data_IF_344784932100
#
_entry.id   IF_344784932100
#
_cell.length_a   1.000
_cell.length_b   1.000
_cell.length_c   1.000
_cell.angle_alpha   90.00
_cell.angle_beta   90.00
_cell.angle_gamma   90.00
#
_symmetry.space_group_name_H-M   'P 1'
#
loop_
_entity.id
_entity.type
_entity.pdbx_description
1 polymer ?
#
# COMPACT_ATOMS: atom_id res chain seq x y z
N UNK A 1 -4.60 -8.76 -7.76
CA UNK A 1 -4.60 -7.95 -6.41
C UNK A 1 -4.67 -6.54 -7.15
N UNK A 2 -5.03 -5.23 -6.66
CA UNK A 2 -5.12 -4.14 -7.31
C UNK A 2 -3.70 -3.61 -7.10
N UNK A 3 -3.24 -2.74 -8.12
CA UNK A 3 -2.09 -2.05 -8.02
C UNK A 3 -1.85 -1.23 -7.74
N UNK A 4 -1.11 -0.12 -7.07
CA UNK A 4 -1.22 1.41 -6.81
C UNK A 4 -1.35 1.98 -7.90
N UNK A 5 -1.56 3.47 -7.66
CA UNK A 5 -2.32 4.31 -8.62
C UNK A 5 -0.73 5.55 -8.45
N UNK A 6 -0.64 6.19 -9.28
CA UNK A 6 0.05 7.18 -9.14
C UNK A 6 -1.07 8.05 -9.41
N UNK A 7 -1.04 9.62 -8.79
CA UNK A 7 -1.66 10.22 -8.83
C UNK A 7 -1.08 11.75 -9.24
N UNK A 8 -2.04 12.86 -9.10
CA UNK A 8 -1.60 14.32 -8.71
C UNK A 8 -0.83 14.82 -7.48
N UNK A 9 -0.96 13.80 -6.68
CA UNK A 9 -1.08 13.88 -5.28
C UNK A 9 0.09 13.17 -5.16
N UNK A 10 0.68 11.86 -6.07
CA UNK A 10 2.05 11.15 -5.59
C UNK A 10 3.33 12.17 -5.38
N UNK A 11 4.00 12.33 -4.83
CA UNK A 11 5.32 12.85 -4.45
C UNK A 11 6.46 12.63 -3.96
N UNK A 12 6.33 11.25 -4.38
CA UNK A 12 7.41 10.13 -3.95
C UNK A 12 7.82 8.65 -4.46
N UNK A 13 8.54 8.07 -4.63
CA UNK A 13 8.27 6.91 -5.20
C UNK A 13 9.03 5.74 -3.70
N UNK A 14 8.62 5.20 -3.43
CA UNK A 14 9.04 4.47 -2.23
C UNK A 14 9.89 3.43 -3.31
N UNK A 15 11.21 3.21 -3.28
CA UNK A 15 11.67 2.12 -3.73
C UNK A 15 12.06 1.09 -2.83
N UNK A 16 13.28 -0.23 -2.70
CA UNK A 16 13.75 -0.85 -1.66
C UNK A 16 14.29 -0.56 -0.92
N UNK A 17 14.16 -0.59 0.29
CA UNK A 17 15.05 -0.29 1.12
C UNK A 17 16.58 -1.17 1.10
N UNK A 18 17.53 -0.55 1.53
CA UNK A 18 19.13 -0.50 1.22
C UNK A 18 19.58 -1.57 1.64
N UNK A 19 18.95 -2.78 2.12
CA UNK A 19 19.50 -4.34 2.71
C UNK A 19 18.67 -5.23 1.80
N UNK A 20 17.71 -4.78 1.00
CA UNK A 20 16.25 -5.63 -0.01
C UNK A 20 17.82 -6.41 -1.25
N UNK A 21 17.01 -7.97 -0.50
CA UNK A 21 17.85 -8.48 -1.78
C UNK A 21 16.94 -9.22 -2.65
N UNK A 22 17.00 -8.86 -3.51
CA UNK A 22 16.11 -9.63 -4.51
C UNK A 22 15.58 -10.90 -4.80
N UNK A 23 17.35 -11.89 -4.68
CA UNK A 23 17.90 -13.05 -4.72
C UNK A 23 16.69 -13.88 -3.43
N UNK A 24 16.51 -13.52 -2.29
CA UNK A 24 16.28 -13.50 -0.99
C UNK A 24 14.17 -13.42 -0.66
N UNK A 25 14.31 -12.18 -1.25
CA UNK A 25 12.65 -11.43 -1.15
C UNK A 25 12.04 -11.49 -2.37
N UNK A 26 12.54 -11.51 -3.73
CA UNK A 26 12.29 -11.47 -4.87
C UNK A 26 11.89 -9.57 -5.57
N UNK A 27 11.48 -9.09 -6.74
CA UNK A 27 11.32 -7.87 -6.82
C UNK A 27 10.79 -6.85 -6.32
N UNK A 28 11.34 -6.22 -5.78
CA UNK A 28 10.90 -4.86 -5.45
C UNK A 28 10.12 -4.03 -6.38
N UNK A 29 8.62 -4.18 -6.46
CA UNK A 29 8.65 -3.12 -7.31
C UNK A 29 7.95 -1.79 -6.24
N UNK A 30 8.32 -0.20 -7.13
CA UNK A 30 8.08 0.34 -6.89
C UNK A 30 6.43 0.72 -5.81
N UNK A 31 6.66 1.48 -5.07
CA UNK A 31 5.43 2.16 -4.61
C UNK A 31 5.37 3.51 -4.63
N UNK A 32 4.44 4.51 -5.81
CA UNK A 32 3.98 5.57 -5.59
C UNK A 32 3.57 5.82 -4.35
N UNK A 33 3.57 7.04 -3.53
CA UNK A 33 3.61 7.37 -2.60
C UNK A 33 3.14 9.32 -2.19
N UNK A 34 2.46 9.50 -1.69
CA UNK A 34 2.22 10.72 -0.84
C UNK A 34 2.93 11.01 0.49
N UNK A 35 4.19 11.30 0.86
CA UNK A 35 4.90 12.05 2.14
C UNK A 35 4.10 13.24 2.51
N UNK A 36 3.66 12.75 3.46
CA UNK A 36 2.63 14.16 4.30
C UNK A 36 3.90 14.29 5.46
N UNK A 37 4.60 15.34 5.50
CA UNK A 37 5.96 14.99 6.43
C UNK A 37 5.23 16.52 7.31
N UNK A 38 3.76 17.04 7.24
CA UNK A 38 3.15 17.86 8.58
C UNK A 38 2.52 17.08 9.63
N UNK A 39 2.30 15.60 9.20
CA UNK A 39 1.53 14.73 10.28
C UNK A 39 2.40 13.67 9.91
N UNK A 40 3.48 13.22 9.53
CA UNK A 40 4.20 12.15 9.43
C UNK A 40 3.26 10.92 8.80
N UNK A 41 3.04 11.01 7.60
CA UNK A 41 2.23 9.99 7.13
C UNK A 41 2.56 9.24 5.83
N UNK A 42 2.15 8.26 5.59
CA UNK A 42 2.19 8.11 3.84
C UNK A 42 1.41 7.60 3.48
N UNK A 43 0.36 7.97 2.01
CA UNK A 43 -0.51 7.45 1.52
C UNK A 43 0.01 7.10 0.16
N UNK A 44 -0.78 5.92 -0.22
CA UNK A 44 -0.86 5.33 -1.41
C UNK A 44 -2.63 5.18 -1.63
N UNK A 45 -2.37 4.80 -3.45
CA UNK A 45 -4.22 4.95 -3.46
C UNK A 45 -4.00 3.85 -4.55
N UNK A 46 -5.04 3.13 -4.38
CA UNK A 46 -5.64 1.77 -4.94
C UNK A 46 -7.18 1.90 -5.47
N UNK A 47 -7.48 1.81 -6.67
CA UNK A 47 -9.04 1.56 -7.27
C UNK A 47 -9.33 0.08 -7.14
N UNK A 48 -10.65 -0.11 -6.05
CA UNK A 48 -10.99 -0.82 -5.82
C UNK A 48 -11.68 -1.44 -7.35
N UNK A 49 -12.08 -3.01 -7.38
CA UNK A 49 -12.81 -3.48 -8.75
C UNK A 49 -14.35 -2.95 -8.52
N UNK A 50 -15.48 -3.50 -9.32
CA UNK A 50 -16.67 -3.34 -8.89
C UNK A 50 -17.00 -4.59 -8.29
N UNK A 51 -16.42 -5.35 -8.30
CA UNK A 51 -16.53 -6.68 -6.95
C UNK A 51 -15.83 -6.19 -5.66
N UNK A 52 -15.51 -5.74 -5.51
CA UNK A 52 -14.41 -4.80 -4.32
C UNK A 52 -15.41 -4.37 -3.60
N UNK A 53 -16.26 -3.38 -4.56
CA UNK A 53 -17.05 -2.34 -4.19
C UNK A 53 -18.31 -2.91 -3.66
N UNK A 54 -18.68 -3.92 -4.57
CA UNK A 54 -20.51 -4.87 -4.13
C UNK A 54 -20.12 -5.61 -2.65
N UNK A 55 -18.93 -6.41 -2.12
CA UNK A 55 -18.30 -6.45 -1.34
C UNK A 55 -18.63 -5.55 0.03
N UNK A 56 -17.63 -4.44 -0.40
CA UNK A 56 -18.31 -3.37 0.89
C UNK A 56 -19.30 -2.81 0.99
N UNK A 57 -20.27 -2.79 -0.19
CA UNK A 57 -21.54 -2.62 -0.12
C UNK A 57 -22.49 -3.59 0.71
N UNK A 58 -22.19 -4.83 0.51
CA UNK A 58 -22.37 -6.57 1.18
C UNK A 58 -22.41 -6.57 2.68
N UNK A 59 -21.26 -5.43 3.37
CA UNK A 59 -20.64 -5.72 4.46
C UNK A 59 -19.82 -6.56 4.78
N UNK A 60 -19.15 -7.08 3.69
CA UNK A 60 -18.05 -8.29 3.98
C UNK A 60 -16.79 -7.54 3.98
N UNK A 61 -15.88 -8.52 4.99
CA UNK A 61 -14.67 -7.54 5.35
C UNK A 61 -13.78 -7.83 4.22
N UNK A 62 -13.10 -6.45 3.81
CA UNK A 62 -12.11 -6.72 2.93
C UNK A 62 -10.51 -6.84 3.45
N UNK A 63 -10.13 -7.57 3.13
CA UNK A 63 -8.69 -8.13 3.92
C UNK A 63 -7.36 -6.87 3.02
N UNK A 64 -6.89 -5.76 3.23
CA UNK A 64 -5.75 -5.10 3.08
C UNK A 64 -4.46 -5.95 3.71
N UNK A 65 -3.98 -6.16 3.04
CA UNK A 65 -2.48 -6.64 3.21
C UNK A 65 -1.57 -5.57 2.55
N UNK A 66 -0.82 -5.19 3.33
CA UNK A 66 0.54 -4.13 3.81
C UNK A 66 1.47 -5.59 3.97
N UNK A 67 2.51 -5.46 2.62
CA UNK A 67 3.85 -6.21 3.18
C UNK A 67 4.73 -5.01 3.41
N UNK A 68 5.02 -5.28 4.83
CA UNK A 68 6.50 -4.69 5.42
C UNK A 68 6.57 -5.34 6.50
N UNK A 69 8.29 -4.88 7.28
CA UNK A 69 8.32 -6.41 8.49
C UNK A 69 7.64 -5.37 9.62
N UNK A 70 6.78 -4.64 9.45
CA UNK A 70 5.51 -4.57 10.77
C UNK A 70 4.09 -4.52 9.92
N UNK A 71 3.40 -5.39 10.44
CA UNK A 71 2.64 -5.24 10.52
C UNK A 71 1.85 -4.44 12.15
N UNK A 72 1.58 -3.30 12.36
CA UNK A 72 1.03 -3.06 14.02
C UNK A 72 -0.07 -3.69 14.25
N UNK A 73 -0.17 -5.02 15.27
CA UNK A 73 -1.09 -5.60 15.88
C UNK A 73 -1.13 -4.64 16.85
N UNK A 74 -2.11 -3.59 17.71
CA UNK A 74 -3.49 -4.11 17.47
C UNK A 74 -4.36 -2.75 18.29
N UNK A 75 -5.75 -2.98 18.18
CA UNK A 75 -6.85 -2.25 19.19
C UNK A 75 -5.89 -2.34 20.83
N UNK A 76 -5.63 -1.02 21.41
CA UNK A 76 -6.80 -1.12 22.27
C UNK A 76 -6.81 0.63 22.45
#
# INVERSE_FOLDING_TARGET
MMRPLTTDYTNAMLGAPADWDPTVHGECIGLPVHRDHANNRWLSWYQPTEQDIANLLAGVPIRLSVYGAGHPPRLH
#
